data_IF_040704490602
#
_entry.id   IF_040704490602
#
_cell.length_a   1.000
_cell.length_b   1.000
_cell.length_c   1.000
_cell.angle_alpha   90.00
_cell.angle_beta   90.00
_cell.angle_gamma   90.00
#
_symmetry.space_group_name_H-M   'P 1'
#
loop_
_entity.id
_entity.type
_entity.pdbx_description
1 polymer ?
#
# COMPACT_ATOMS: atom_id res chain seq x y z
N UNK A 1 -36.66 0.11 -16.63
CA UNK A 1 -36.25 -0.21 -15.43
C UNK A 1 -35.29 0.33 -14.19
N UNK A 2 -35.83 0.88 -13.43
CA UNK A 2 -36.69 0.49 -12.20
C UNK A 2 -36.29 -0.46 -11.12
N UNK A 3 -35.06 -0.04 -10.82
CA UNK A 3 -33.75 -0.77 -9.94
C UNK A 3 -33.25 0.49 -8.62
N UNK A 4 -33.96 0.34 -7.56
CA UNK A 4 -33.28 1.40 -6.48
C UNK A 4 -31.95 1.84 -6.71
N UNK A 5 -31.90 3.18 -6.59
CA UNK A 5 -30.90 4.24 -6.57
C UNK A 5 -29.62 3.67 -5.32
N UNK A 6 -30.06 3.34 -4.34
CA UNK A 6 -28.95 3.01 -2.83
C UNK A 6 -28.42 1.63 -3.81
N UNK A 7 -28.83 0.69 -4.62
CA UNK A 7 -27.92 -0.71 -4.62
C UNK A 7 -27.25 -0.11 -6.00
N UNK A 8 -27.30 0.67 -6.86
CA UNK A 8 -26.28 1.38 -7.41
C UNK A 8 -24.86 2.23 -7.42
N UNK A 9 -25.57 3.31 -6.49
CA UNK A 9 -24.37 4.06 -5.43
C UNK A 9 -23.51 3.12 -4.63
N UNK A 10 -24.24 2.09 -3.95
CA UNK A 10 -23.45 1.26 -2.87
C UNK A 10 -22.10 0.36 -4.01
N UNK A 11 -23.02 0.15 -5.18
CA UNK A 11 -22.37 -1.24 -6.13
C UNK A 11 -20.86 -0.19 -6.99
N UNK A 12 -21.40 0.95 -7.32
CA UNK A 12 -20.79 1.41 -8.28
C UNK A 12 -19.78 2.14 -7.86
N UNK A 13 -20.63 3.67 -6.92
CA UNK A 13 -19.66 4.12 -6.43
C UNK A 13 -18.16 3.69 -5.47
N UNK A 14 -18.92 2.93 -4.65
CA UNK A 14 -17.36 2.19 -3.59
C UNK A 14 -16.66 2.04 -4.84
N UNK A 15 -16.92 1.04 -5.63
CA UNK A 15 -15.68 0.43 -6.72
C UNK A 15 -14.85 1.23 -7.55
N UNK A 16 -15.78 2.46 -8.44
CA UNK A 16 -14.56 3.43 -8.59
C UNK A 16 -14.44 4.57 -7.46
N UNK A 17 -14.86 4.75 -6.14
CA UNK A 17 -13.90 5.02 -5.34
C UNK A 17 -12.51 4.58 -4.71
N UNK A 18 -12.86 2.97 -5.38
CA UNK A 18 -11.73 2.19 -4.30
C UNK A 18 -10.62 2.36 -5.07
N UNK A 19 -10.56 2.92 -6.45
CA UNK A 19 -9.20 2.59 -7.30
C UNK A 19 -8.31 3.70 -6.88
N UNK A 20 -8.85 4.72 -6.30
CA UNK A 20 -7.60 6.40 -6.01
C UNK A 20 -7.28 5.74 -4.55
N UNK A 21 -8.55 5.12 -4.11
CA UNK A 21 -8.22 5.07 -2.80
C UNK A 21 -7.33 3.99 -1.99
N UNK A 22 -7.19 3.12 -3.00
CA UNK A 22 -6.08 1.71 -2.38
C UNK A 22 -5.01 2.63 -3.11
N UNK A 23 -4.89 2.96 -3.81
CA UNK A 23 -3.77 3.81 -4.82
C UNK A 23 -3.01 4.66 -3.65
N UNK A 24 -3.89 5.61 -3.49
CA UNK A 24 -3.79 6.62 -2.44
C UNK A 24 -3.08 5.46 -0.83
N UNK A 25 -3.70 4.62 -0.38
CA UNK A 25 -3.16 4.18 0.26
C UNK A 25 -2.11 3.45 0.28
N UNK A 26 -1.39 2.78 -0.86
CA UNK A 26 -0.27 2.29 -1.30
C UNK A 26 0.46 3.36 -1.23
N UNK A 27 0.38 4.96 -1.74
CA UNK A 27 1.65 5.83 -1.15
C UNK A 27 1.39 6.40 0.19
N UNK A 28 0.85 6.48 0.88
CA UNK A 28 0.55 6.56 2.27
C UNK A 28 1.59 5.69 3.06
N UNK A 29 1.15 4.37 2.63
CA UNK A 29 1.84 3.27 3.86
C UNK A 29 4.02 3.36 3.87
N UNK A 30 4.19 3.79 2.56
CA UNK A 30 5.41 4.17 2.08
C UNK A 30 5.71 5.52 3.13
N UNK A 31 4.77 6.32 3.09
CA UNK A 31 5.34 7.55 3.95
C UNK A 31 5.00 7.76 5.45
N UNK A 32 4.12 6.75 5.37
CA UNK A 32 3.87 6.66 6.99
C UNK A 32 5.04 5.58 7.04
N UNK A 33 5.81 4.45 6.99
CA UNK A 33 6.89 3.92 7.29
C UNK A 33 8.00 5.35 7.60
N UNK A 34 7.90 5.94 6.18
CA UNK A 34 9.30 7.08 6.56
C UNK A 34 9.52 8.10 7.43
N UNK A 35 7.95 8.15 7.77
CA UNK A 35 7.43 9.16 8.98
C UNK A 35 7.94 8.53 10.51
N UNK A 36 7.92 6.71 9.95
CA UNK A 36 7.96 5.93 11.63
C UNK A 36 9.10 6.25 12.08
N UNK A 37 9.91 6.46 11.07
CA UNK A 37 11.77 6.31 11.13
C UNK A 37 11.97 7.38 11.88
N UNK A 38 11.69 8.59 11.87
CA UNK A 38 11.80 9.58 12.86
C UNK A 38 11.27 9.68 14.24
N UNK A 39 10.34 8.87 14.48
CA UNK A 39 9.99 8.59 15.81
C UNK A 39 10.42 7.15 16.28
N UNK A 40 11.14 6.27 16.04
CA UNK A 40 11.51 5.47 15.85
C UNK A 40 13.21 5.74 16.59
N UNK A 41 13.60 6.76 15.94
CA UNK A 41 15.32 7.37 16.15
C UNK A 41 15.07 7.87 17.79
N UNK A 42 13.98 8.79 17.48
CA UNK A 42 14.03 10.01 18.37
C UNK A 42 13.72 8.86 20.13
N UNK A 43 12.75 7.92 19.66
CA UNK A 43 12.55 7.45 21.21
C UNK A 43 13.12 5.96 21.16
N UNK A 44 14.26 5.72 20.71
CA UNK A 44 15.15 4.95 20.58
C UNK A 44 14.22 3.29 20.57
N UNK A 45 13.03 3.36 19.73
CA UNK A 45 12.48 2.16 19.65
C UNK A 45 12.62 1.19 19.02
N UNK A 46 13.18 -0.11 19.00
CA UNK A 46 13.44 -0.87 17.78
C UNK A 46 12.84 -1.46 16.88
N UNK A 47 12.89 -0.77 15.46
CA UNK A 47 11.70 -1.24 14.70
C UNK A 47 12.47 -0.99 12.89
N UNK A 48 11.92 -1.33 12.12
CA UNK A 48 12.86 -1.75 10.83
C UNK A 48 13.33 -0.60 9.91
N UNK A 49 12.94 0.79 10.51
CA UNK A 49 12.85 1.85 10.03
C UNK A 49 14.36 2.44 10.69
N UNK A 50 14.72 2.13 11.81
CA UNK A 50 15.63 2.74 12.57
C UNK A 50 16.51 1.67 11.90
N UNK A 51 16.24 0.57 12.01
CA UNK A 51 17.34 -0.39 11.32
C UNK A 51 18.22 -0.17 10.18
N UNK A 52 17.02 0.14 9.03
CA UNK A 52 18.08 0.94 7.49
C UNK A 52 18.45 1.98 8.18
N UNK A 53 18.09 2.92 8.77
CA UNK A 53 18.75 4.25 9.17
C UNK A 53 20.40 3.97 9.63
N UNK A 54 20.64 3.17 10.74
CA UNK A 54 21.41 2.70 10.96
C UNK A 54 22.49 2.18 10.40
N UNK A 55 21.81 0.63 8.91
CA UNK A 55 22.65 0.46 8.28
C UNK A 55 23.08 1.58 7.27
N UNK A 56 22.35 2.62 6.72
CA UNK A 56 23.04 3.38 6.02
C UNK A 56 24.38 4.26 6.35
N UNK A 57 23.90 4.30 7.80
CA UNK A 57 24.94 5.13 8.57
C UNK A 57 26.37 4.34 8.56
N UNK A 58 26.33 2.96 8.90
CA UNK A 58 27.32 2.10 8.85
C UNK A 58 27.37 1.96 7.62
N UNK A 59 27.23 1.87 6.71
CA UNK A 59 27.35 1.39 5.57
C UNK A 59 27.37 0.05 4.85
N UNK A 60 26.33 -0.54 5.54
CA UNK A 60 25.76 -2.03 5.78
C UNK A 60 25.26 -2.29 4.65
N UNK A 61 25.18 -2.14 3.58
CA UNK A 61 24.54 -2.22 2.19
C UNK A 61 23.63 -3.54 2.20
N UNK A 62 24.23 -4.43 2.63
CA UNK A 62 23.34 -5.94 2.48
C UNK A 62 22.11 -5.43 3.35
N UNK A 63 22.06 -5.01 4.82
CA UNK A 63 21.27 -4.41 5.46
C UNK A 63 20.33 -3.62 4.79
N UNK A 64 20.84 -2.50 3.95
CA UNK A 64 20.05 -1.66 3.23
C UNK A 64 18.74 -2.30 2.21
N UNK A 65 19.84 -3.27 1.62
CA UNK A 65 18.74 -3.89 0.24
C UNK A 65 17.83 -5.32 0.74
N UNK A 66 18.33 -5.37 2.12
CA UNK A 66 17.24 -6.43 2.83
C UNK A 66 15.66 -5.57 2.90
N UNK A 67 15.76 -4.54 3.63
CA UNK A 67 14.56 -3.53 4.26
C UNK A 67 13.80 -2.99 2.88
N UNK A 68 14.66 -2.67 2.31
CA UNK A 68 14.20 -2.05 0.58
C UNK A 68 13.41 -2.89 0.07
N UNK A 69 13.90 -4.09 -0.11
CA UNK A 69 13.00 -5.42 -0.70
C UNK A 69 12.25 -5.95 -0.12
N UNK A 70 12.23 -5.93 1.41
CA UNK A 70 11.04 -6.23 1.83
C UNK A 70 9.98 -5.16 2.09
N UNK A 71 10.25 -3.85 1.82
CA UNK A 71 9.28 -2.87 1.56
C UNK A 71 8.41 -2.72 -0.13
N UNK A 72 9.59 -3.17 -0.92
CA UNK A 72 9.04 -3.47 -1.97
C UNK A 72 8.35 -4.72 -2.45
N UNK A 73 8.44 -5.68 -1.81
CA UNK A 73 8.16 -6.49 -1.58
C UNK A 73 6.13 -6.50 -0.89
N UNK A 74 5.86 -6.07 0.44
CA UNK A 74 4.81 -5.04 0.81
C UNK A 74 3.97 -4.88 -0.10
N UNK A 75 4.59 -3.54 -1.19
CA UNK A 75 3.94 -2.82 -1.84
C UNK A 75 3.30 -3.04 -2.97
N UNK A 76 4.25 -4.68 -3.83
CA UNK A 76 3.41 -5.24 -4.87
C UNK A 76 2.57 -6.36 -4.51
N UNK A 77 2.50 -6.61 -2.79
CA UNK A 77 1.67 -7.37 -2.74
C UNK A 77 0.40 -6.97 -2.64
N UNK A 78 0.01 -5.09 -2.07
CA UNK A 78 -0.51 -4.37 -1.67
C UNK A 78 -1.68 -3.90 -2.75
N UNK A 79 -0.42 -3.88 -3.97
CA UNK A 79 -1.09 -3.36 -5.29
C UNK A 79 -1.38 -4.65 -6.04
N UNK A 80 -1.32 -6.12 -5.95
CA UNK A 80 -1.80 -7.13 -6.49
C UNK A 80 -3.53 -7.73 -5.49
N UNK A 81 -3.30 -7.39 -4.55
CA UNK A 81 -4.57 -7.02 -3.66
C UNK A 81 -5.43 -6.44 -4.23
N UNK A 82 -5.09 -4.94 -4.77
CA UNK A 82 -6.00 -4.10 -4.92
C UNK A 82 -6.16 -4.50 -6.12
N UNK A 83 -5.33 -5.47 -7.52
CA UNK A 83 -6.06 -5.83 -8.63
C UNK A 83 -6.90 -6.85 -8.51
N UNK A 84 -6.80 -7.78 -7.63
CA UNK A 84 -7.79 -9.03 -7.57
C UNK A 84 -9.14 -8.17 -6.45
N UNK A 85 -8.71 -7.74 -6.02
CA UNK A 85 -10.36 -6.76 -5.66
C UNK A 85 -10.70 -5.68 -6.64
N UNK A 86 -10.16 -5.48 -7.85
CA UNK A 86 -10.54 -5.04 -8.81
C UNK A 86 -11.03 -5.93 -9.51
N UNK A 87 -10.47 -6.98 -10.14
CA UNK A 87 -11.38 -8.75 -10.58
C UNK A 87 -12.66 -8.70 -10.17
N UNK A 88 -12.21 -9.00 -8.76
CA UNK A 88 -13.62 -9.36 -8.51
C UNK A 88 -14.55 -8.39 -8.17
N UNK A 89 -14.43 -7.22 -8.21
CA UNK A 89 -15.24 -6.16 -8.29
C UNK A 89 -15.82 -5.29 -10.01
N UNK A 90 -15.26 -5.90 -10.69
CA UNK A 90 -15.83 -5.67 -11.81
C UNK A 90 -15.94 -6.68 -12.79
N UNK A 91 -17.65 -6.90 -13.24
CA UNK A 91 -17.93 -7.78 -14.08
C UNK A 91 -18.06 -7.21 -15.80
N UNK A 92 -17.27 -6.25 -16.14
CA UNK A 92 -17.35 -5.92 -17.35
C UNK A 92 -15.77 -5.77 -18.19
N UNK A 93 -14.66 -6.74 -17.19
CA UNK A 93 -13.45 -7.07 -18.08
C UNK A 93 -13.97 -7.84 -18.97
N UNK A 94 -15.44 -7.55 -19.95
CA UNK A 94 -15.13 -8.15 -21.49
C UNK A 94 -14.23 -7.66 -22.37
N UNK A 95 -13.13 -9.00 -22.07
CA UNK A 95 -11.70 -8.68 -23.29
C UNK A 95 -12.56 -9.24 -24.31
N UNK A 96 -12.99 -8.31 -25.31
CA UNK A 96 -13.98 -8.36 -26.69
C UNK A 96 -15.06 -7.37 -26.93
#
# INVERSE_FOLDING_TARGET
KGLPPNKIIWKHAFRNALFPIITMIAGIFPSMLAGSVIIEVIFNIPGMGRLAFNAIMLKDWPVVFTVLMFGAILTMIGILIADLLYAKADPRVVIG
#
